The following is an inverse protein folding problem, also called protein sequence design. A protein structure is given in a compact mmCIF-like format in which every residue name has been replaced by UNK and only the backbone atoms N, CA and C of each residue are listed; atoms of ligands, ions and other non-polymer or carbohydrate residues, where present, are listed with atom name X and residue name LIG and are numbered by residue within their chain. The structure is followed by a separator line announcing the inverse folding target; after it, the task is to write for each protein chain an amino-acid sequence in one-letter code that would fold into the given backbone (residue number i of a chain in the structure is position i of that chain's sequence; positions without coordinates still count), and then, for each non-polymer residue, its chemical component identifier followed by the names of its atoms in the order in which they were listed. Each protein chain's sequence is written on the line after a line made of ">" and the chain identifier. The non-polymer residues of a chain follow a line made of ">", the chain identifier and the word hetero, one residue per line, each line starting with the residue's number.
data_IF_215356747842
#
_entry.id   IF_215356747842
#
_cell.length_a   1.000
_cell.length_b   1.000
_cell.length_c   1.000
_cell.angle_alpha   90.00
_cell.angle_beta   90.00
_cell.angle_gamma   90.00
#
_symmetry.space_group_name_H-M   'P 1'
#
loop_
_entity.id
_entity.type
_entity.pdbx_description
1 polymer ?
#
# COMPACT_ATOMS: atom_id res chain seq x y z
N UNK A 1 11.09 7.55 23.33
CA UNK A 1 11.63 7.08 22.20
C UNK A 1 11.10 7.92 20.71
N UNK A 2 11.98 8.25 20.00
CA UNK A 2 11.70 8.96 18.97
C UNK A 2 10.95 8.14 17.45
N UNK A 3 9.69 8.02 17.49
CA UNK A 3 9.05 7.80 16.26
C UNK A 3 8.84 8.34 14.73
N UNK A 4 9.68 7.73 13.83
CA UNK A 4 10.13 8.25 12.67
C UNK A 4 8.93 8.23 11.91
N UNK A 5 8.29 8.70 11.43
CA UNK A 5 7.37 9.06 10.30
C UNK A 5 7.09 9.36 8.90
N UNK A 6 8.15 9.71 8.37
CA UNK A 6 8.96 9.60 7.12
C UNK A 6 9.85 8.51 6.51
N UNK A 7 10.10 8.67 5.08
CA UNK A 7 10.88 7.74 4.53
C UNK A 7 12.15 8.75 4.19
N UNK A 8 13.50 8.30 4.74
CA UNK A 8 14.26 9.39 4.22
C UNK A 8 15.27 9.16 5.13
N UNK A 9 15.98 10.22 5.21
CA UNK A 9 17.11 10.77 6.61
C UNK A 9 16.86 11.09 7.39
N UNK A 10 17.03 10.66 8.48
CA UNK A 10 16.44 11.07 9.99
C UNK A 10 18.10 11.52 10.67
N UNK A 11 18.25 12.61 10.89
CA UNK A 11 19.23 13.29 11.92
C UNK A 11 19.53 13.07 13.31
N UNK A 12 20.01 12.32 13.90
CA UNK A 12 20.26 12.35 15.24
C UNK A 12 21.21 13.36 16.07
N UNK A 13 20.87 14.13 16.88
CA UNK A 13 22.18 15.04 17.31
C UNK A 13 22.11 15.15 18.87
N UNK A 14 23.21 14.65 19.58
CA UNK A 14 23.70 14.44 20.52
C UNK A 14 24.64 15.88 21.19
N UNK A 15 23.94 16.28 21.60
CA UNK A 15 25.35 17.62 22.54
C UNK A 15 25.81 17.21 23.93
N UNK A 16 27.09 17.48 24.02
CA UNK A 16 27.68 17.78 25.46
C UNK A 16 28.23 18.92 25.54
N UNK A 17 27.98 19.20 26.79
CA UNK A 17 28.27 21.16 26.37
C UNK A 17 29.65 21.02 27.36
N UNK A 18 30.09 20.51 27.42
CA UNK A 18 31.75 20.48 28.58
C UNK A 18 31.91 20.43 29.97
N UNK A 19 32.66 20.15 30.13
CA UNK A 19 33.19 19.95 31.57
C UNK A 19 34.62 20.98 32.17
N UNK A 20 34.79 20.72 33.15
CA UNK A 20 36.20 21.66 34.08
C UNK A 20 37.14 20.68 33.16
N UNK A 21 36.88 19.39 32.79
CA UNK A 21 38.27 19.01 32.41
C UNK A 21 38.21 18.52 30.35
N UNK A 22 36.99 18.67 29.92
CA UNK A 22 36.70 18.81 28.60
C UNK A 22 36.45 19.83 28.04
N UNK A 23 36.40 20.26 26.95
CA UNK A 23 35.37 20.80 25.97
C UNK A 23 34.39 20.33 25.56
N UNK A 24 32.89 21.11 24.91
CA UNK A 24 31.89 20.33 24.54
C UNK A 24 32.17 20.10 23.31
N UNK A 25 30.95 19.50 22.44
CA UNK A 25 31.12 18.52 21.04
C UNK A 25 29.86 18.05 20.61
N UNK A 26 29.52 18.52 19.34
CA UNK A 26 27.92 17.80 18.80
C UNK A 26 28.40 16.77 18.18
N UNK A 27 27.63 15.41 18.71
CA UNK A 27 27.53 14.17 17.88
C UNK A 27 26.76 14.07 17.10
N UNK A 28 26.75 13.83 15.59
CA UNK A 28 25.94 13.77 14.71
C UNK A 28 25.86 12.29 14.20
N UNK A 29 24.63 11.65 13.73
CA UNK A 29 24.49 10.21 13.31
C UNK A 29 23.08 10.46 12.42
N UNK A 30 23.34 9.86 11.72
CA UNK A 30 22.02 9.71 10.05
C UNK A 30 21.42 8.31 10.56
N UNK A 31 20.17 7.75 10.30
CA UNK A 31 19.57 6.95 10.32
C UNK A 31 19.11 6.82 8.44
N UNK A 32 18.68 6.04 8.22
CA UNK A 32 17.86 5.98 7.10
C UNK A 32 16.95 5.19 7.11
N UNK A 33 15.57 5.28 6.88
CA UNK A 33 14.27 4.31 6.30
C UNK A 33 13.78 4.46 5.00
N UNK A 34 13.93 3.22 4.42
CA UNK A 34 13.53 3.19 3.10
C UNK A 34 12.03 2.50 3.08
N UNK A 35 11.11 2.93 2.10
CA UNK A 35 9.78 2.25 1.85
C UNK A 35 10.37 0.92 1.26
N UNK A 36 9.00 -0.15 2.03
CA UNK A 36 9.01 -1.41 1.40
C UNK A 36 7.85 -1.90 0.12
N UNK A 37 8.77 -2.71 -0.49
CA UNK A 37 7.78 -3.46 -1.74
C UNK A 37 6.29 -3.68 -1.26
N UNK A 38 5.34 -4.16 -1.81
CA UNK A 38 4.47 -4.53 -2.21
C UNK A 38 3.88 -5.66 -3.10
N UNK A 39 2.76 -6.26 -3.16
CA UNK A 39 2.37 -7.11 -4.00
C UNK A 39 0.96 -7.16 -3.86
N UNK A 40 0.10 -6.84 -5.12
CA UNK A 40 -1.24 -6.62 -5.34
C UNK A 40 -1.78 -8.09 -5.46
N UNK A 41 -2.29 -9.14 -5.03
CA UNK A 41 -3.02 -10.50 -5.47
C UNK A 41 -4.82 -10.26 -5.96
N UNK A 42 -5.06 -9.98 -6.81
CA UNK A 42 -6.17 -10.68 -7.44
C UNK A 42 -6.61 -12.07 -7.62
N UNK A 43 -7.84 -12.58 -6.92
CA UNK A 43 -8.16 -13.72 -6.93
C UNK A 43 -8.97 -13.69 -8.13
N UNK A 44 -9.51 -15.28 -9.02
CA UNK A 44 -9.54 -15.69 -10.40
C UNK A 44 -11.20 -15.21 -10.34
N UNK A 45 -11.78 -14.47 -11.10
CA UNK A 45 -12.88 -14.16 -11.25
C UNK A 45 -13.72 -15.11 -12.19
N UNK A 46 -14.57 -16.08 -12.11
CA UNK A 46 -15.46 -16.88 -12.65
C UNK A 46 -16.50 -16.83 -13.31
N UNK A 47 -17.31 -17.10 -14.59
CA UNK A 47 -18.73 -17.22 -14.58
C UNK A 47 -19.20 -16.14 -14.51
N UNK A 48 -19.15 -14.98 -15.31
CA UNK A 48 -19.86 -13.81 -15.01
C UNK A 48 -20.53 -13.69 -16.21
N UNK A 49 -22.19 -13.50 -15.55
CA UNK A 49 -23.21 -13.24 -16.61
C UNK A 49 -24.00 -11.91 -16.39
N UNK A 50 -24.14 -10.93 -17.83
CA UNK A 50 -25.32 -9.53 -17.49
C UNK A 50 -25.92 -9.73 -16.41
N UNK A 51 -25.95 -8.48 -15.59
CA UNK A 51 -26.79 -8.26 -14.48
C UNK A 51 -26.10 -8.89 -13.55
N UNK A 52 -25.35 -10.11 -13.24
CA UNK A 52 -24.71 -10.54 -12.01
C UNK A 52 -24.09 -9.70 -11.32
N UNK A 53 -24.69 -9.60 -10.02
CA UNK A 53 -23.61 -8.70 -8.84
C UNK A 53 -22.08 -9.50 -8.70
N UNK A 54 -20.90 -9.44 -8.93
CA UNK A 54 -19.74 -10.10 -9.06
C UNK A 54 -18.68 -9.58 -8.03
N UNK A 55 -18.25 -10.23 -7.15
CA UNK A 55 -17.55 -9.46 -6.22
C UNK A 55 -15.49 -9.79 -6.63
N UNK A 56 -15.28 -8.48 -6.62
CA UNK A 56 -13.68 -8.64 -6.83
C UNK A 56 -12.72 -8.20 -5.43
N UNK A 57 -12.54 -9.82 -5.48
CA UNK A 57 -11.52 -9.97 -3.88
C UNK A 57 -10.15 -10.05 -4.75
N UNK A 58 -9.29 -9.64 -3.49
CA UNK A 58 -7.97 -10.01 -3.28
C UNK A 58 -7.07 -9.76 -1.62
N UNK A 59 -5.89 -9.28 -2.15
CA UNK A 59 -4.95 -8.84 -0.96
C UNK A 59 -3.72 -8.14 -1.29
N UNK A 60 -3.66 -7.53 -0.34
CA UNK A 60 -1.98 -6.87 -0.18
C UNK A 60 -0.84 -7.07 1.18
N UNK A 61 0.12 -7.72 -0.13
CA UNK A 61 1.20 -8.26 1.00
C UNK A 61 2.26 -6.78 0.73
N UNK A 62 3.23 -7.08 1.91
CA UNK A 62 4.41 -6.15 1.81
C UNK A 62 5.29 -7.27 0.91
N UNK A 63 6.89 -7.11 0.55
CA UNK A 63 7.18 -7.87 -0.27
C UNK A 63 8.02 -9.27 1.31
N UNK A 64 7.61 -9.42 2.50
CA UNK A 64 8.21 -10.08 3.39
C UNK A 64 6.73 -11.51 3.54
N UNK A 65 5.92 -10.87 2.77
CA UNK A 65 4.33 -11.86 2.77
C UNK A 65 3.87 -11.74 3.94
N UNK A 66 4.00 -10.40 4.77
CA UNK A 66 2.46 -9.70 5.67
C UNK A 66 1.84 -8.62 5.10
N UNK A 67 0.40 -9.18 5.53
CA UNK A 67 -0.26 -8.60 5.65
C UNK A 67 -0.16 -6.44 5.59
N UNK A 68 -0.65 -6.08 4.61
CA UNK A 68 -1.33 -4.72 4.47
C UNK A 68 -2.50 -4.30 4.70
N UNK A 69 -2.97 -3.75 5.94
CA UNK A 69 -4.14 -3.65 6.35
C UNK A 69 -4.72 -2.09 6.22
N UNK A 70 -5.64 -2.11 5.91
CA UNK A 70 -6.32 -0.17 6.36
C UNK A 70 -5.86 0.56 5.34
N UNK A 71 -4.83 -0.33 3.75
CA UNK A 71 -4.36 0.20 2.54
C UNK A 71 -5.84 1.44 1.72
N UNK A 72 -5.64 2.01 0.99
CA UNK A 72 -6.39 3.16 0.33
C UNK A 72 -5.86 2.66 -1.08
N UNK A 73 -6.63 2.17 -2.08
CA UNK A 73 -6.57 1.67 -3.23
C UNK A 73 -7.32 2.67 -4.07
N UNK A 74 -6.99 2.74 -5.21
CA UNK A 74 -8.20 2.29 -6.63
C UNK A 74 -8.85 1.12 -7.48
N UNK A 75 -9.40 1.19 -7.28
CA UNK A 75 -10.07 -0.22 -8.02
C UNK A 75 -11.09 0.67 -9.62
N UNK A 76 -10.35 0.50 -11.03
CA UNK A 76 -11.26 1.04 -12.75
C UNK A 76 -11.91 -0.60 -12.94
N UNK A 77 -13.19 -0.32 -13.11
CA UNK A 77 -13.63 -1.38 -13.73
C UNK A 77 -14.53 -0.89 -14.98
N UNK A 78 -13.83 -1.54 -15.82
CA UNK A 78 -14.31 -1.00 -17.52
C UNK A 78 -14.72 0.60 -17.43
N UNK A 79 -13.41 1.16 -17.10
CA UNK A 79 -13.21 2.44 -17.08
C UNK A 79 -13.33 3.75 -15.78
N UNK A 80 -14.25 2.82 -15.23
CA UNK A 80 -14.88 3.69 -13.75
C UNK A 80 -13.91 3.50 -12.53
N UNK A 81 -13.42 4.10 -12.04
CA UNK A 81 -12.96 4.48 -11.16
C UNK A 81 -13.50 4.39 -9.34
N UNK A 82 -13.16 3.70 -8.09
CA UNK A 82 -13.96 3.48 -7.19
C UNK A 82 -12.44 3.50 -6.27
N UNK A 83 -12.58 4.14 -4.90
CA UNK A 83 -11.58 4.22 -3.78
C UNK A 83 -12.29 3.05 -3.05
N UNK A 84 -11.13 1.97 -2.26
CA UNK A 84 -11.76 1.16 -1.80
C UNK A 84 -10.45 0.35 -0.72
N UNK A 85 -10.41 -0.29 0.48
CA UNK A 85 -9.76 -0.56 1.64
C UNK A 85 -9.26 -2.08 2.01
N UNK A 86 -8.51 -2.18 2.37
CA UNK A 86 -8.28 -3.21 2.37
C UNK A 86 -8.24 -3.50 4.13
N UNK A 87 -9.31 -4.42 4.73
CA UNK A 87 -9.80 -4.63 5.85
C UNK A 87 -8.14 -4.85 6.43
N UNK A 88 -8.57 -5.41 7.90
CA UNK A 88 -7.59 -5.64 8.76
C UNK A 88 -6.99 -6.75 8.82
N UNK A 89 -7.18 -7.71 7.78
CA UNK A 89 -6.62 -8.71 7.41
C UNK A 89 -5.63 -8.61 6.28
N UNK A 90 -5.87 -7.34 5.48
CA UNK A 90 -5.02 -7.08 4.12
C UNK A 90 -5.89 -7.57 2.87
N UNK A 91 -6.74 -7.74 3.21
CA UNK A 91 -7.95 -7.99 1.87
C UNK A 91 -8.59 -7.10 1.61
N UNK A 92 -9.13 -7.14 0.32
CA UNK A 92 -9.74 -5.55 0.00
C UNK A 92 -11.24 -7.01 -0.97
N UNK A 93 -12.35 -6.30 -0.94
CA UNK A 93 -13.40 -6.52 -1.53
C UNK A 93 -14.45 -5.55 -2.25
N UNK A 94 -14.90 -5.61 -3.66
CA UNK A 94 -15.70 -4.56 -4.27
C UNK A 94 -17.08 -5.50 -4.87
N UNK A 95 -18.23 -5.16 -4.95
CA UNK A 95 -18.80 -5.36 -5.53
C UNK A 95 -19.19 -4.98 -6.80
N UNK A 96 -19.06 -5.29 -7.62
CA UNK A 96 -19.38 -4.83 -8.76
C UNK A 96 -20.91 -5.42 -9.95
N UNK A 97 -21.57 -4.67 -10.25
CA UNK A 97 -23.18 -4.88 -10.71
C UNK A 97 -22.83 -4.95 -12.16
N UNK A 98 -22.65 -6.44 -13.46
CA UNK A 98 -22.43 -6.00 -14.84
C UNK A 98 -23.28 -5.67 -15.45
N UNK A 99 -23.22 -4.89 -16.18
CA UNK A 99 -24.00 -3.87 -17.10
C UNK A 99 -23.53 -3.56 -18.11
N UNK A 100 -22.92 -4.32 -18.72
CA UNK A 100 -21.80 -4.43 -19.89
C UNK A 100 -21.51 -6.14 -20.40
N UNK A 101 -21.69 -5.93 -21.45
CA UNK A 101 -21.25 -7.54 -22.40
C UNK A 101 -19.26 -7.04 -22.86
N UNK A 102 -18.69 -8.23 -23.04
CA UNK A 102 -17.75 -8.25 -23.68
C UNK A 102 -16.81 -8.13 -22.54
N UNK A 103 -15.79 -7.95 -22.90
CA UNK A 103 -14.29 -8.20 -22.02
C UNK A 103 -14.28 -7.08 -21.28
N UNK A 104 -14.03 -7.21 -19.72
CA UNK A 104 -14.11 -6.09 -18.38
C UNK A 104 -12.85 -6.26 -17.92
N UNK A 105 -12.18 -4.87 -18.11
CA UNK A 105 -10.67 -4.81 -17.74
C UNK A 105 -11.12 -4.07 -15.82
N UNK A 106 -9.94 -4.86 -14.98
CA UNK A 106 -9.84 -4.85 -13.67
C UNK A 106 -8.49 -4.13 -13.53
N UNK A 107 -8.60 -2.96 -13.17
CA UNK A 107 -7.09 -2.63 -12.68
C UNK A 107 -7.20 -2.07 -11.08
N UNK A 108 -6.20 -2.00 -10.37
CA UNK A 108 -5.66 -2.02 -8.74
C UNK A 108 -4.71 -1.34 -8.65
N UNK A 109 -5.04 -0.10 -8.17
CA UNK A 109 -3.74 1.02 -8.05
C UNK A 109 -3.55 1.64 -6.52
N UNK A 110 -2.87 0.69 -6.14
CA UNK A 110 -2.04 1.05 -4.96
C UNK A 110 -1.14 2.59 -5.01
N UNK A 111 -1.44 3.45 -4.51
CA UNK A 111 -0.12 4.52 -4.61
C UNK A 111 0.75 4.90 -3.62
N UNK A 112 0.72 3.52 -2.63
CA UNK A 112 1.68 3.47 -1.56
C UNK A 112 1.02 4.74 -0.70
N UNK A 113 1.96 4.51 0.28
CA UNK A 113 1.80 5.58 1.99
C UNK A 113 3.18 5.71 2.54
N UNK A 114 3.30 6.08 3.40
CA UNK A 114 4.18 6.53 4.23
C UNK A 114 5.52 5.43 4.22
N UNK A 115 5.35 3.59 4.71
CA UNK A 115 5.64 2.36 4.62
C UNK A 115 5.88 1.75 3.41
N UNK A 116 5.12 2.00 2.62
CA UNK A 116 5.19 1.31 1.35
C UNK A 116 5.50 2.21 -0.33
N UNK A 117 5.95 1.01 -1.27
CA UNK A 117 5.69 1.74 -2.70
C UNK A 117 4.39 2.10 -3.20
N UNK A 118 4.41 2.22 -4.08
CA UNK A 118 3.31 2.41 -4.86
C UNK A 118 3.23 0.91 -6.06
N UNK A 119 2.36 0.33 -6.48
CA UNK A 119 2.38 -1.06 -7.06
C UNK A 119 1.16 -1.21 -7.79
N UNK A 120 0.50 -1.41 -8.69
CA UNK A 120 -0.62 -2.11 -9.18
C UNK A 120 -0.86 -3.52 -10.02
N UNK A 121 -1.84 -3.74 -10.26
CA UNK A 121 -1.92 -5.24 -10.75
C UNK A 121 -3.31 -5.21 -11.62
N UNK A 122 -3.60 -6.04 -12.47
CA UNK A 122 -4.62 -6.29 -12.94
C UNK A 122 -5.25 -7.14 -13.80
N UNK A 123 -6.25 -7.53 -14.23
CA UNK A 123 -7.16 -8.78 -14.78
C UNK A 123 -8.26 -8.41 -15.42
N UNK A 124 -8.76 -9.60 -15.64
CA UNK A 124 -9.93 -8.78 -16.75
C UNK A 124 -10.84 -10.00 -16.94
N UNK A 125 -12.24 -10.10 -17.15
CA UNK A 125 -13.15 -10.93 -17.41
C UNK A 125 -14.39 -10.83 -18.34
N UNK A 126 -15.07 -11.98 -18.24
CA UNK A 126 -16.05 -12.38 -19.42
C UNK A 126 -16.90 -12.92 -19.61
#
# INVERSE_FOLDING_TARGET
>A
MYNINTSGIVIIRTEFIGNNFYNGAIGIGYGTFNKMNNSIVIDPIHNVKFGDIIAINGNLYDQNGNIIANASFNITIAGFTYTILTNGLGKFSYNYNVNTTGILDVIIEFFGNYNYMASSNSTSFM
#
